data_IF_773682495515
#
_entry.id   IF_773682495515
#
_cell.length_a   1.000
_cell.length_b   1.000
_cell.length_c   1.000
_cell.angle_alpha   90.00
_cell.angle_beta   90.00
_cell.angle_gamma   90.00
#
_symmetry.space_group_name_H-M   'P 1'
#
loop_
_entity.id
_entity.type
_entity.pdbx_description
1 polymer ?
#
# COMPACT_ATOMS: atom_id res chain seq x y z
N UNK A 1 -10.26 -9.68 -17.92
CA UNK A 1 -9.29 -8.70 -17.38
C UNK A 1 -7.78 -8.54 -18.33
N UNK A 2 -7.38 -7.45 -19.10
CA UNK A 2 -6.28 -7.27 -19.80
C UNK A 2 -5.10 -7.99 -18.67
N UNK A 3 -4.14 -8.12 -19.10
CA UNK A 3 -2.70 -8.14 -18.26
C UNK A 3 -2.27 -6.90 -17.50
N UNK A 4 -2.04 -7.05 -16.37
CA UNK A 4 -1.21 -6.08 -15.17
C UNK A 4 0.18 -6.67 -14.94
N UNK A 5 0.97 -5.62 -14.80
CA UNK A 5 2.04 -5.73 -13.89
C UNK A 5 1.86 -5.58 -12.27
N UNK A 6 2.50 -6.04 -11.58
CA UNK A 6 3.03 -5.71 -9.99
C UNK A 6 4.15 -5.38 -9.44
N UNK A 7 4.01 -4.49 -8.23
CA UNK A 7 5.10 -3.76 -7.57
C UNK A 7 4.94 -4.23 -6.41
N UNK A 8 6.10 -4.95 -5.64
CA UNK A 8 5.99 -4.92 -4.01
C UNK A 8 7.21 -4.37 -4.13
N UNK A 9 6.51 -2.94 -2.78
CA UNK A 9 7.43 -2.29 -2.19
C UNK A 9 7.87 -2.95 -1.31
N UNK A 10 9.21 -2.89 -0.79
CA UNK A 10 10.16 -3.80 0.21
C UNK A 10 11.20 -2.72 0.67
N UNK A 11 10.66 -1.85 1.08
CA UNK A 11 11.94 -0.60 1.51
C UNK A 11 12.27 -1.18 2.86
N UNK A 12 13.61 -0.81 3.66
CA UNK A 12 13.63 -0.70 4.72
C UNK A 12 14.32 0.42 5.67
N UNK A 13 13.97 0.33 6.84
CA UNK A 13 14.08 1.28 7.86
C UNK A 13 16.21 1.22 8.18
N UNK A 14 16.45 0.39 7.71
CA UNK A 14 17.73 -0.07 7.83
C UNK A 14 17.82 -1.16 9.09
N UNK A 15 19.07 -0.65 9.60
CA UNK A 15 19.24 -2.24 10.73
C UNK A 15 18.81 -1.63 12.14
N UNK A 16 18.11 -1.08 12.05
CA UNK A 16 17.22 -0.19 13.65
C UNK A 16 16.02 -0.48 13.16
N UNK A 17 15.05 -0.84 12.28
CA UNK A 17 13.95 -1.22 12.34
C UNK A 17 13.26 -2.71 13.17
N UNK A 18 12.37 -2.19 14.36
CA UNK A 18 12.35 -2.87 15.42
C UNK A 18 11.43 -4.67 15.05
N UNK A 19 11.00 -4.61 13.88
CA UNK A 19 10.15 -5.61 12.85
C UNK A 19 11.32 -6.53 13.10
N UNK A 20 12.20 -6.09 11.70
CA UNK A 20 13.82 -6.72 11.84
C UNK A 20 14.42 -7.52 12.61
N UNK A 21 14.39 -6.42 13.76
CA UNK A 21 15.41 -6.99 14.86
C UNK A 21 14.29 -8.06 15.67
N UNK A 22 13.08 -7.78 15.67
CA UNK A 22 12.58 -8.86 16.21
C UNK A 22 12.63 -10.29 15.52
N UNK A 23 12.89 -10.25 14.34
CA UNK A 23 12.97 -11.39 13.48
C UNK A 23 14.58 -12.16 13.63
N UNK A 24 15.43 -11.09 14.24
CA UNK A 24 16.89 -11.52 13.62
C UNK A 24 17.58 -11.56 12.28
N UNK A 25 16.86 -10.66 11.54
CA UNK A 25 16.90 -10.52 10.19
C UNK A 25 17.55 -9.05 9.53
N UNK A 26 18.09 -8.78 8.56
CA UNK A 26 18.83 -7.44 8.33
C UNK A 26 17.96 -6.47 7.69
N UNK A 27 16.83 -7.35 7.16
CA UNK A 27 16.10 -6.16 6.34
C UNK A 27 14.45 -6.83 6.86
N UNK A 28 13.45 -5.80 6.82
CA UNK A 28 12.12 -5.98 7.46
C UNK A 28 11.14 -6.88 7.02
N UNK A 29 11.50 -7.39 5.49
CA UNK A 29 10.58 -7.93 4.64
C UNK A 29 10.66 -9.20 4.91
N UNK A 30 11.79 -9.91 5.20
CA UNK A 30 12.26 -11.28 5.60
C UNK A 30 11.93 -11.95 7.30
N UNK A 31 11.69 -10.93 8.11
CA UNK A 31 10.81 -10.81 9.27
C UNK A 31 9.88 -12.67 8.99
N UNK A 32 10.19 -13.66 9.55
CA UNK A 32 9.58 -14.71 9.89
C UNK A 32 8.31 -14.46 10.70
N UNK A 33 7.08 -14.73 10.24
CA UNK A 33 5.92 -14.59 10.70
C UNK A 33 5.19 -15.74 10.34
N UNK A 34 4.86 -16.73 11.51
CA UNK A 34 4.41 -18.09 11.43
C UNK A 34 5.50 -19.16 10.51
N UNK A 35 6.69 -18.71 10.89
CA UNK A 35 7.61 -19.32 10.04
C UNK A 35 7.94 -19.65 8.58
N UNK A 36 7.05 -17.99 8.23
CA UNK A 36 7.75 -18.17 6.81
C UNK A 36 8.05 -16.26 6.85
N UNK A 37 8.89 -15.94 5.73
CA UNK A 37 9.07 -14.36 5.55
C UNK A 37 8.31 -13.69 5.44
N UNK A 38 8.01 -12.64 5.92
CA UNK A 38 6.71 -11.51 5.68
C UNK A 38 6.48 -11.85 3.90
N UNK A 39 7.13 -11.13 3.11
CA UNK A 39 7.47 -11.09 1.70
C UNK A 39 7.14 -12.13 0.88
N UNK A 40 6.94 -13.38 1.57
CA UNK A 40 6.76 -14.61 1.02
C UNK A 40 5.44 -14.82 0.70
N UNK A 41 4.69 -14.60 2.02
CA UNK A 41 2.71 -14.23 2.13
C UNK A 41 2.68 -13.25 0.94
N UNK A 42 2.90 -12.20 0.47
CA UNK A 42 2.93 -11.08 -0.23
C UNK A 42 2.62 -11.54 -2.22
N UNK A 43 4.22 -12.03 -1.89
CA UNK A 43 4.68 -12.81 -3.48
C UNK A 43 3.60 -13.66 -3.43
N UNK A 44 3.19 -14.88 -2.70
CA UNK A 44 2.36 -15.86 -3.15
C UNK A 44 0.46 -15.12 -3.39
N UNK A 45 0.74 -14.24 -2.79
CA UNK A 45 -0.86 -13.49 -3.00
C UNK A 45 -0.94 -12.92 -4.42
N UNK A 46 0.49 -12.21 -4.58
CA UNK A 46 0.29 -11.32 -5.89
C UNK A 46 0.20 -12.44 -7.23
N UNK A 47 1.17 -13.34 -7.05
CA UNK A 47 1.29 -14.36 -7.88
C UNK A 47 -0.30 -15.38 -8.31
N UNK A 48 -1.02 -15.43 -7.30
CA UNK A 48 -2.29 -16.35 -6.95
C UNK A 48 -2.89 -15.77 -7.98
N UNK A 49 -2.79 -14.11 -8.46
CA UNK A 49 -3.80 -13.54 -9.16
C UNK A 49 -3.72 -13.59 -10.79
N UNK A 50 -4.50 -14.46 -11.33
CA UNK A 50 -4.34 -15.04 -13.11
C UNK A 50 -3.80 -13.36 -14.07
N UNK A 51 -4.31 -12.42 -13.61
CA UNK A 51 -4.56 -11.39 -14.50
C UNK A 51 -2.87 -10.61 -14.13
N UNK A 52 -1.96 -11.22 -13.01
CA UNK A 52 -0.78 -10.74 -13.31
C UNK A 52 0.37 -11.18 -13.99
N UNK A 53 0.66 -10.47 -14.90
CA UNK A 53 2.22 -11.05 -15.82
C UNK A 53 3.32 -10.79 -14.91
N UNK A 54 4.06 -9.84 -14.55
CA UNK A 54 5.12 -9.66 -14.58
C UNK A 54 4.82 -8.92 -12.89
N UNK A 55 6.08 -9.07 -12.29
CA UNK A 55 6.39 -9.29 -10.94
C UNK A 55 7.90 -8.51 -10.84
N UNK A 56 7.41 -7.14 -10.19
CA UNK A 56 8.06 -6.30 -9.78
C UNK A 56 8.56 -6.15 -7.93
N UNK A 57 9.91 -6.31 -7.35
CA UNK A 57 10.37 -6.05 -5.91
C UNK A 57 11.19 -4.78 -6.21
N UNK A 58 10.22 -3.97 -5.42
CA UNK A 58 11.44 -2.79 -4.99
C UNK A 58 11.88 -2.80 -3.61
N UNK A 59 13.74 -3.38 -3.97
CA UNK A 59 14.27 -3.72 -2.59
C UNK A 59 15.75 -3.58 -2.88
N UNK A 60 16.96 -3.45 -2.08
CA UNK A 60 18.02 -3.10 -2.20
C UNK A 60 18.32 -4.29 -2.73
N UNK A 61 19.72 -4.30 -3.82
CA UNK A 61 19.85 -5.26 -4.42
C UNK A 61 21.05 -6.68 -3.45
N UNK A 62 21.69 -6.07 -2.04
CA UNK A 62 22.59 -6.75 -1.63
C UNK A 62 21.60 -8.04 -0.76
N UNK A 63 20.04 -7.45 -0.55
CA UNK A 63 19.07 -8.61 -0.10
C UNK A 63 18.72 -10.08 -0.91
N UNK A 64 18.94 -11.14 -0.13
CA UNK A 64 18.87 -11.94 -0.67
C UNK A 64 17.55 -12.38 -0.73
N UNK A 65 16.97 -12.51 -1.44
CA UNK A 65 15.39 -13.27 -1.99
C UNK A 65 15.32 -14.95 -1.95
N UNK A 66 16.30 -15.80 -2.34
CA UNK A 66 16.27 -17.03 -2.34
C UNK A 66 15.37 -17.61 -1.36
N UNK A 67 15.23 -17.18 -0.38
CA UNK A 67 14.34 -17.86 0.51
C UNK A 67 13.05 -17.63 0.80
N UNK A 68 12.49 -16.45 -0.09
CA UNK A 68 10.91 -16.01 -0.68
C UNK A 68 10.78 -16.47 -1.45
N UNK A 69 11.41 -16.10 -2.82
CA UNK A 69 10.84 -16.22 -3.90
C UNK A 69 10.57 -17.63 -4.80
N UNK A 70 11.25 -18.94 -4.15
CA UNK A 70 10.63 -20.27 -4.49
C UNK A 70 10.66 -20.56 -5.87
N UNK A 71 11.41 -19.98 -6.68
CA UNK A 71 11.25 -20.03 -8.24
C UNK A 71 10.88 -19.20 -9.12
N UNK A 72 9.82 -18.38 -8.26
CA UNK A 72 8.84 -17.16 -8.80
C UNK A 72 9.89 -16.43 -9.61
N UNK A 73 10.04 -16.04 -10.82
CA UNK A 73 10.13 -15.16 -11.60
C UNK A 73 9.89 -13.59 -10.87
N UNK A 74 10.99 -13.18 -11.08
CA UNK A 74 11.02 -11.04 -10.66
C UNK A 74 12.11 -10.37 -11.53
N UNK A 75 11.56 -8.80 -11.83
CA UNK A 75 12.01 -8.22 -11.92
C UNK A 75 12.44 -7.39 -10.51
N UNK A 76 13.88 -6.72 -10.06
CA UNK A 76 14.10 -6.02 -9.22
C UNK A 76 14.32 -4.39 -9.52
N UNK A 77 13.96 -3.88 -8.69
CA UNK A 77 13.82 -2.68 -8.73
C UNK A 77 14.69 -1.70 -7.71
N UNK A 78 15.50 -0.61 -7.88
CA UNK A 78 16.42 -0.39 -6.53
C UNK A 78 15.41 0.44 -5.73
N UNK A 79 15.15 0.48 -4.25
CA UNK A 79 14.20 1.40 -3.80
C UNK A 79 15.17 3.53 -3.81
N UNK A 80 13.86 3.78 -3.81
CA UNK A 80 14.23 5.20 -3.11
C UNK A 80 13.95 5.96 -2.48
N UNK A 81 14.32 7.12 -1.87
CA UNK A 81 14.38 7.95 -0.47
C UNK A 81 13.23 7.89 0.45
N UNK A 82 12.50 7.50 -0.58
CA UNK A 82 10.62 7.34 -0.04
C UNK A 82 9.86 6.04 -0.35
N UNK A 83 8.79 5.89 0.09
CA UNK A 83 7.68 4.81 -0.72
C UNK A 83 7.29 5.86 -1.75
N UNK A 84 6.64 6.68 -1.67
CA UNK A 84 6.38 7.76 -2.91
C UNK A 84 7.32 8.23 -4.30
N UNK A 85 8.66 8.10 -3.47
CA UNK A 85 9.72 8.04 -4.56
C UNK A 85 10.04 7.02 -4.98
N UNK A 86 10.20 5.89 -4.99
CA UNK A 86 10.20 4.29 -4.96
C UNK A 86 8.67 3.85 -6.13
N UNK A 87 7.70 4.49 -5.99
CA UNK A 87 6.96 4.34 -6.83
C UNK A 87 6.41 5.48 -8.16
N UNK A 88 7.21 6.44 -7.78
CA UNK A 88 7.45 7.43 -9.03
C UNK A 88 8.53 6.85 -9.82
N UNK A 89 9.53 6.46 -9.43
CA UNK A 89 11.07 5.90 -9.71
C UNK A 89 9.83 4.49 -10.89
N UNK A 90 9.41 3.32 -9.97
CA UNK A 90 9.16 2.58 -10.53
C UNK A 90 8.11 2.68 -12.06
N UNK A 91 7.38 3.65 -11.77
CA UNK A 91 6.62 3.88 -13.25
C UNK A 91 7.26 4.76 -14.10
N UNK A 92 8.66 4.39 -14.11
CA UNK A 92 9.01 5.78 -15.28
C UNK A 92 10.19 4.47 -15.92
N UNK A 93 9.96 3.73 -14.57
CA UNK A 93 11.42 2.47 -15.03
C UNK A 93 10.67 1.18 -16.01
N UNK A 94 9.31 1.07 -15.43
CA UNK A 94 8.50 0.04 -16.01
C UNK A 94 8.07 0.75 -17.05
N UNK A 95 8.51 -0.34 -18.44
CA UNK A 95 8.15 -0.21 -19.53
C UNK A 95 6.42 -0.43 -19.77
N UNK A 96 5.98 -0.03 -20.83
CA UNK A 96 4.68 -0.06 -21.46
C UNK A 96 3.63 0.23 -21.00
N UNK A 97 2.16 0.64 -21.07
CA UNK A 97 1.24 0.84 -20.29
C UNK A 97 0.14 -0.12 -19.69
N UNK A 98 0.65 -1.20 -19.46
CA UNK A 98 -0.02 -1.58 -18.25
C UNK A 98 -0.89 -1.21 -17.09
N UNK A 99 -1.60 -1.59 -16.63
CA UNK A 99 -1.96 -0.69 -15.24
C UNK A 99 -0.98 -2.19 -13.78
N UNK A 100 -0.31 -0.94 -13.62
CA UNK A 100 0.52 -1.21 -12.41
C UNK A 100 -0.34 -1.71 -11.19
N UNK A 101 -0.73 -3.02 -10.37
CA UNK A 101 -0.86 -3.42 -8.95
C UNK A 101 0.57 -3.00 -8.29
N UNK A 102 0.05 -2.08 -7.29
CA UNK A 102 1.32 -1.95 -6.27
C UNK A 102 0.76 -2.03 -5.03
N UNK A 103 1.86 -2.64 -3.89
CA UNK A 103 1.26 -3.31 -2.15
C UNK A 103 2.54 -3.61 -1.79
N UNK A 104 2.74 -3.15 -0.57
CA UNK A 104 3.73 -3.40 0.09
C UNK A 104 4.41 -4.67 1.12
N UNK A 105 5.32 -5.17 1.01
CA UNK A 105 5.88 -6.45 1.66
C UNK A 105 5.67 -6.92 3.58
N UNK A 106 4.82 -5.73 3.98
CA UNK A 106 4.60 -5.84 5.39
C UNK A 106 2.57 -6.21 5.48
N UNK A 107 2.22 -6.97 4.74
CA UNK A 107 0.99 -7.10 4.12
C UNK A 107 1.09 -8.42 4.39
N UNK A 108 1.53 -9.29 5.07
CA UNK A 108 1.24 -11.06 4.94
C UNK A 108 0.01 -11.25 4.93
N UNK A 109 -1.13 -10.94 5.22
CA UNK A 109 -2.50 -11.37 5.40
C UNK A 109 -2.91 -11.14 4.06
N UNK A 110 -2.57 -10.51 3.01
CA UNK A 110 -2.99 -10.28 1.50
C UNK A 110 -3.11 -11.43 1.29
N UNK A 111 -4.19 -12.15 0.33
CA UNK A 111 -4.42 -12.94 -0.08
C UNK A 111 -5.16 -12.71 -1.68
N UNK A 112 -4.91 -13.89 -2.30
CA UNK A 112 -5.29 -13.18 -3.82
C UNK A 112 -6.76 -12.89 -3.99
N UNK A 113 -7.83 -13.43 -3.19
CA UNK A 113 -9.17 -12.70 -2.97
C UNK A 113 -9.01 -11.39 -2.98
N UNK A 114 -8.36 -11.19 -1.98
CA UNK A 114 -8.43 -9.45 -1.77
C UNK A 114 -7.98 -8.62 -3.18
N UNK A 115 -7.07 -9.23 -3.67
CA UNK A 115 -6.14 -8.38 -4.57
C UNK A 115 -7.63 -8.46 -5.79
N UNK A 116 -7.74 -9.65 -6.37
CA UNK A 116 -9.51 -10.07 -7.19
C UNK A 116 -10.23 -9.11 -6.76
N UNK A 117 -11.02 -8.92 -5.41
CA UNK A 117 -11.65 -8.19 -5.79
C UNK A 117 -11.75 -6.49 -5.79
N UNK A 118 -10.02 -6.19 -5.45
CA UNK A 118 -9.88 -4.85 -5.51
C UNK A 118 -9.77 -4.34 -7.10
N UNK A 119 -9.27 -5.54 -7.95
CA UNK A 119 -9.06 -5.21 -9.33
C UNK A 119 -10.64 -5.12 -9.80
N UNK A 120 -11.43 -5.96 -9.17
CA UNK A 120 -12.94 -6.15 -9.92
C UNK A 120 -13.50 -4.61 -9.85
N UNK A 121 -13.79 -4.46 -8.45
CA UNK A 121 -13.95 -2.88 -8.31
C UNK A 121 -13.00 -1.76 -8.44
N UNK A 122 -12.45 -1.43 -8.77
CA UNK A 122 -11.37 -0.65 -9.47
C UNK A 122 -11.97 -0.35 -10.90
N UNK A 123 -12.55 1.44 -10.87
CA UNK A 123 -13.20 1.85 -11.96
C UNK A 123 -12.00 1.92 -13.28
N UNK A 124 -12.42 1.84 -14.13
CA UNK A 124 -11.70 1.46 -15.81
C UNK A 124 -10.91 2.93 -15.78
N UNK A 125 -12.22 4.04 -15.42
CA UNK A 125 -11.74 5.29 -16.01
C UNK A 125 -10.77 5.87 -14.61
N UNK A 126 -10.16 5.79 -14.00
CA UNK A 126 -9.68 5.88 -13.02
C UNK A 126 -7.85 6.05 -13.06
N UNK A 127 -6.91 6.85 -13.00
CA UNK A 127 -5.47 6.98 -13.12
C UNK A 127 -5.15 6.44 -11.95
N UNK A 128 -5.78 6.29 -10.97
CA UNK A 128 -5.12 5.91 -9.62
C UNK A 128 -6.43 5.07 -8.76
N UNK A 129 -6.48 4.15 -8.41
CA UNK A 129 -7.44 3.30 -7.38
C UNK A 129 -6.60 3.33 -5.99
N UNK A 130 -7.45 3.80 -5.00
CA UNK A 130 -7.08 3.15 -3.54
C UNK A 130 -7.92 2.05 -3.19
N UNK A 131 -6.87 1.08 -2.26
CA UNK A 131 -7.96 0.21 -1.55
C UNK A 131 -7.76 0.66 0.29
N UNK A 132 -9.14 0.86 0.51
CA UNK A 132 -9.41 1.03 1.78
C UNK A 132 -10.10 0.33 2.74
N UNK A 133 -10.37 0.22 3.23
CA UNK A 133 -11.04 -0.64 4.57
C UNK A 133 -11.70 0.45 5.48
N UNK A 134 -12.92 0.19 6.09
CA UNK A 134 -14.21 0.95 6.93
C UNK A 134 -13.59 0.46 8.38
N UNK A 135 -13.70 1.22 9.38
CA UNK A 135 -12.72 1.28 11.01
C UNK A 135 -13.91 -0.07 11.64
N UNK A 136 -14.89 0.14 11.05
CA UNK A 136 -16.06 -1.06 11.60
C UNK A 136 -16.12 -2.40 11.20
N UNK A 137 -15.62 -2.50 10.19
CA UNK A 137 -14.86 -3.72 9.27
C UNK A 137 -13.58 -3.89 10.17
N UNK A 138 -12.53 -3.12 10.28
CA UNK A 138 -11.67 -3.42 11.02
C UNK A 138 -11.62 -3.98 12.35
N UNK A 139 -12.25 -3.05 13.26
CA UNK A 139 -12.48 -3.46 14.46
C UNK A 139 -13.57 -4.53 15.29
N UNK A 140 -14.63 -4.66 14.18
CA UNK A 140 -15.10 -5.87 14.38
C UNK A 140 -14.01 -6.90 14.17
N UNK A 141 -13.52 -7.38 13.69
CA UNK A 141 -12.12 -8.45 13.08
C UNK A 141 -11.35 -8.31 14.47
N UNK A 142 -10.89 -6.97 14.20
CA UNK A 142 -9.76 -6.81 15.68
C UNK A 142 -9.54 -5.96 15.95
N UNK A 143 -10.31 -6.16 17.05
CA UNK A 143 -11.12 -4.89 18.56
C UNK A 143 -9.73 -4.52 19.11
N UNK A 144 -8.50 -5.87 19.28
CA UNK A 144 -7.70 -4.97 20.06
C UNK A 144 -6.41 -4.38 19.24
N UNK A 145 -6.74 -4.18 17.54
CA UNK A 145 -5.43 -3.99 16.68
C UNK A 145 -5.57 -2.01 16.82
N UNK A 146 -4.33 -1.54 17.21
CA UNK A 146 -4.12 -0.26 17.00
C UNK A 146 -4.12 0.45 15.77
N UNK A 147 -5.16 0.79 15.16
CA UNK A 147 -5.03 1.36 13.74
C UNK A 147 -5.28 3.19 13.73
N UNK A 148 -4.58 3.78 12.77
CA UNK A 148 -4.71 5.12 12.62
C UNK A 148 -6.25 5.16 11.58
N UNK A 149 -6.91 5.94 11.92
CA UNK A 149 -8.15 5.78 11.13
C UNK A 149 -8.43 7.41 10.72
N UNK A 150 -8.55 7.42 9.14
CA UNK A 150 -8.50 8.84 8.88
C UNK A 150 -10.60 9.06 8.76
N UNK A 151 -10.97 10.22 9.66
CA UNK A 151 -12.25 10.52 9.62
C UNK A 151 -12.44 11.03 8.60
N UNK A 152 -14.20 10.79 8.19
CA UNK A 152 -14.66 11.59 6.90
C UNK A 152 -15.83 11.29 6.79
N UNK A 153 -16.39 12.54 7.36
CA UNK A 153 -18.31 12.59 7.80
C UNK A 153 -18.54 11.89 8.41
N UNK A 154 -17.86 11.47 9.84
CA UNK A 154 -18.03 10.47 10.86
C UNK A 154 -17.79 8.70 10.52
N UNK A 155 -17.39 8.51 9.40
CA UNK A 155 -16.59 7.60 8.80
C UNK A 155 -15.38 7.38 9.69
N UNK A 156 -14.62 6.35 9.66
CA UNK A 156 -13.20 5.86 9.75
C UNK A 156 -13.23 5.01 8.78
N UNK A 157 -11.41 5.42 8.05
CA UNK A 157 -10.72 4.60 6.83
C UNK A 157 -9.75 4.37 7.59
N UNK A 158 -8.86 3.46 7.09
CA UNK A 158 -7.73 2.70 6.81
C UNK A 158 -7.08 2.63 5.24
N UNK A 159 -6.45 2.74 5.15
CA UNK A 159 -5.34 2.23 4.23
C UNK A 159 -4.68 0.55 4.33
N UNK A 160 -5.23 0.24 2.98
CA UNK A 160 -4.84 -1.53 2.69
C UNK A 160 -3.39 -1.19 1.45
N UNK A 161 -2.69 -0.37 2.00
CA UNK A 161 -1.45 -0.35 0.90
C UNK A 161 -1.65 -1.56 -0.38
N UNK A 162 -3.01 -1.06 -1.12
CA UNK A 162 -3.04 -1.66 -2.49
C UNK A 162 -3.72 -0.63 -3.40
N UNK A 163 -2.70 -0.68 -4.65
CA UNK A 163 -3.42 0.52 -5.37
C UNK A 163 -3.10 -0.01 -6.65
N UNK A 164 -4.30 0.74 -7.78
CA UNK A 164 -4.23 0.16 -8.99
C UNK A 164 -3.79 1.24 -9.47
N UNK A 165 -2.39 1.56 -10.84
CA UNK A 165 -1.92 2.86 -11.27
C UNK A 165 -1.91 2.86 -12.80
N UNK A 166 -2.56 3.73 -13.65
CA UNK A 166 -2.92 3.58 -14.62
C UNK A 166 -1.81 4.92 -15.38
N UNK A 167 -1.11 4.81 -16.42
CA UNK A 167 -0.04 5.72 -16.94
C UNK A 167 -1.45 6.54 -17.85
N UNK A 168 -1.01 7.95 -18.30
CA UNK A 168 -0.17 9.15 -17.00
C UNK A 168 -0.28 9.92 -15.75
N UNK A 169 -1.50 9.63 -15.53
CA UNK A 169 -2.19 9.80 -14.76
C UNK A 169 -1.82 9.83 -13.03
N UNK A 170 -1.61 8.17 -12.57
CA UNK A 170 -0.81 7.87 -11.76
C UNK A 170 0.69 8.40 -11.57
N UNK A 171 1.74 8.72 -12.87
CA UNK A 171 3.15 9.38 -12.56
C UNK A 171 2.29 10.70 -11.69
N UNK A 172 1.53 11.64 -12.09
CA UNK A 172 1.18 12.70 -11.22
C UNK A 172 0.90 12.70 -9.93
N UNK A 173 0.03 11.39 -9.65
CA UNK A 173 -0.33 11.03 -8.08
C UNK A 173 1.02 10.92 -8.17
N UNK A 174 1.84 10.42 -8.21
CA UNK A 174 3.04 9.55 -7.46
C UNK A 174 4.18 11.08 -7.19
N UNK A 175 4.16 11.51 -8.12
CA UNK A 175 4.90 13.00 -7.86
C UNK A 175 4.45 13.83 -6.91
N UNK A 176 3.12 14.07 -6.86
CA UNK A 176 2.18 14.63 -6.04
C UNK A 176 2.36 14.33 -4.29
N UNK A 177 2.38 12.97 -4.63
CA UNK A 177 2.73 12.71 -3.26
C UNK A 177 3.81 12.52 -2.84
N UNK A 178 4.98 12.27 -3.08
CA UNK A 178 6.48 12.46 -3.12
C UNK A 178 6.75 14.17 -2.71
N UNK A 179 6.31 15.35 -3.19
CA UNK A 179 6.04 16.52 -2.50
C UNK A 179 5.49 16.27 -1.20
N UNK A 180 4.15 15.71 -0.41
CA UNK A 180 3.91 16.07 0.28
C UNK A 180 4.51 15.79 0.98
N UNK A 181 5.19 14.26 0.83
CA UNK A 181 5.86 13.57 1.88
C UNK A 181 7.09 14.56 2.26
N UNK A 182 8.07 14.79 1.35
CA UNK A 182 9.05 16.17 1.75
C UNK A 182 8.26 17.25 2.93
N UNK A 183 6.81 17.45 2.88
CA UNK A 183 6.38 18.43 3.73
C UNK A 183 5.65 18.29 5.13
N UNK A 184 5.85 17.08 5.42
CA UNK A 184 4.96 16.76 6.49
C UNK A 184 5.62 17.17 7.81
N UNK A 185 7.06 17.58 7.76
CA UNK A 185 7.02 18.68 9.37
C UNK A 185 6.76 20.22 9.06
N UNK A 186 6.59 20.88 7.42
CA UNK A 186 6.42 22.01 7.70
C UNK A 186 4.51 21.86 7.45
N UNK A 187 3.97 22.20 8.40
CA UNK A 187 2.33 22.26 8.43
C UNK A 187 1.76 23.31 7.73
N UNK A 188 2.62 24.70 7.59
CA UNK A 188 2.26 25.67 6.66
C UNK A 188 2.29 25.34 5.24
N UNK A 189 3.04 24.79 4.54
CA UNK A 189 3.62 24.18 3.26
C UNK A 189 2.09 22.91 3.31
N UNK A 190 1.87 22.08 4.02
CA UNK A 190 0.96 21.33 3.81
C UNK A 190 -0.82 22.30 3.41
N UNK A 191 -0.42 23.10 4.57
CA UNK A 191 -1.87 23.87 4.39
C UNK A 191 -1.85 24.46 2.79
N UNK A 192 -0.89 25.16 2.37
CA UNK A 192 -0.91 25.80 1.02
C UNK A 192 -0.77 24.79 0.03
N UNK A 193 -0.64 23.40 -0.02
CA UNK A 193 -0.66 22.83 -0.87
C UNK A 193 -2.06 21.80 -0.89
N UNK A 194 -2.65 21.77 0.34
CA UNK A 194 -4.21 20.78 0.70
C UNK A 194 -5.10 21.99 0.19
N UNK A 195 -4.67 23.35 0.47
CA UNK A 195 -6.16 24.04 0.87
C UNK A 195 -6.46 24.32 2.11
N UNK A 196 -6.76 25.41 2.56
CA UNK A 196 -7.24 26.16 3.93
C UNK A 196 -8.63 25.77 4.06
N UNK A 197 -9.79 25.77 2.80
CA UNK A 197 -11.15 25.54 2.76
C UNK A 197 -11.35 23.74 2.93
N UNK A 198 -10.56 23.19 2.14
CA UNK A 198 -10.48 21.13 2.40
C UNK A 198 -9.88 21.03 3.93
N UNK A 199 -9.10 21.63 4.96
CA UNK A 199 -8.86 21.60 5.64
C UNK A 199 -10.00 21.82 7.03
N UNK A 200 -10.70 23.47 6.53
CA UNK A 200 -11.81 23.72 7.62
C UNK A 200 -12.98 22.51 7.43
N UNK A 201 -13.41 22.24 6.26
CA UNK A 201 -14.15 20.97 6.59
C UNK A 201 -13.87 19.64 6.80
N UNK A 202 -12.54 19.55 6.83
CA UNK A 202 -12.05 18.29 7.33
C UNK A 202 -12.39 18.21 8.72
N UNK A 203 -11.62 19.44 9.51
CA UNK A 203 -12.19 19.88 10.57
C UNK A 203 -13.47 19.99 11.06
N UNK A 204 -14.28 20.15 10.46
CA UNK A 204 -15.88 20.20 10.91
C UNK A 204 -16.51 18.93 10.43
N UNK A 205 -15.97 18.35 9.94
CA UNK A 205 -16.32 16.63 9.91
C UNK A 205 -17.86 16.63 8.38
N UNK A 206 -17.11 17.78 7.37
CA UNK A 206 -18.30 18.00 6.34
C UNK A 206 -17.27 17.58 5.38
N UNK A 207 -16.25 16.96 5.17
CA UNK A 207 -15.42 16.18 4.24
C UNK A 207 -15.95 14.85 4.27
N UNK A 208 -16.40 14.20 3.28
CA UNK A 208 -16.79 13.02 2.86
C UNK A 208 -15.60 12.28 1.91
N UNK A 209 -15.80 10.83 2.04
CA UNK A 209 -15.04 10.58 1.38
C UNK A 209 -14.81 10.57 -0.70
N UNK A 210 -15.63 11.10 -1.35
CA UNK A 210 -15.81 11.34 -2.43
C UNK A 210 -15.38 12.37 -2.54
N UNK A 211 -15.65 13.47 -1.56
CA UNK A 211 -15.28 15.20 -1.51
C UNK A 211 -13.22 15.07 -1.74
N UNK A 212 -13.28 14.49 -0.52
CA UNK A 212 -11.38 14.40 -0.50
C UNK A 212 -11.19 13.23 -1.59
N UNK A 213 -11.49 12.74 -1.88
CA UNK A 213 -11.15 11.84 -3.47
C UNK A 213 -11.15 12.95 -4.72
N UNK A 214 -12.40 13.51 -4.68
CA UNK A 214 -12.46 14.75 -5.74
C UNK A 214 -11.34 16.09 -5.22
N UNK A 215 -11.19 16.12 -4.54
CA UNK A 215 -10.48 16.84 -4.05
C UNK A 215 -9.04 16.94 -4.48
N UNK A 216 -8.92 15.94 -4.00
CA UNK A 216 -6.92 15.29 -4.53
C UNK A 216 -7.12 15.00 -5.86
N UNK A 217 -8.15 14.62 -6.55
CA UNK A 217 -8.37 14.34 -7.62
C UNK A 217 -7.86 15.39 -8.49
N UNK A 218 -8.47 16.72 -8.39
CA UNK A 218 -8.10 17.58 -8.70
C UNK A 218 -6.68 18.35 -8.87
N UNK A 219 -6.18 18.57 -7.43
CA UNK A 219 -4.69 18.84 -7.55
C UNK A 219 -4.02 18.35 -8.39
N UNK A 220 -4.26 17.21 -8.19
CA UNK A 220 -3.25 16.56 -9.17
C UNK A 220 -3.53 16.33 -10.77
N UNK A 221 -4.91 16.59 -11.10
CA UNK A 221 -5.41 16.34 -12.70
C UNK A 221 -5.21 15.38 -12.99
N UNK A 222 -5.06 14.22 -12.13
CA UNK A 222 -5.94 12.74 -12.07
C UNK A 222 -6.99 11.81 -11.78
N UNK A 223 -7.44 11.52 -12.07
CA UNK A 223 -8.63 11.04 -11.57
C UNK A 223 -8.10 9.78 -10.56
N UNK A 224 -8.69 10.23 -9.53
CA UNK A 224 -8.18 9.00 -8.48
C UNK A 224 -9.90 8.76 -7.69
N UNK A 225 -9.83 7.27 -7.14
CA UNK A 225 -10.91 6.41 -6.52
C UNK A 225 -10.94 5.76 -5.78
N UNK A 226 -11.43 5.77 -4.94
CA UNK A 226 -11.30 4.95 -3.86
C UNK A 226 -11.96 3.57 -4.08
N UNK A 227 -11.35 2.55 -3.51
CA UNK A 227 -12.07 1.14 -3.20
C UNK A 227 -12.45 0.86 -2.26
N UNK A 228 -13.64 0.34 -1.80
CA UNK A 228 -13.99 -0.28 -0.27
C UNK A 228 -13.63 -1.40 -0.30
N UNK A 229 -12.62 -2.15 0.49
CA UNK A 229 -12.61 -3.66 0.79
C UNK A 229 -13.41 -3.81 1.94
N UNK A 230 -14.00 -5.14 2.02
CA UNK A 230 -14.52 -5.72 3.06
C UNK A 230 -13.90 -6.56 4.19
N UNK A 231 -12.74 -6.84 3.93
CA UNK A 231 -11.89 -7.91 4.29
C UNK A 231 -10.89 -6.45 5.01
N UNK A 232 -11.44 -7.02 6.85
CA UNK A 232 -9.98 -6.55 7.81
C UNK A 232 -8.47 -6.74 7.61
N UNK A 233 -8.10 -8.20 6.86
CA UNK A 233 -6.92 -8.15 6.53
C UNK A 233 -6.28 -7.54 5.75
N UNK A 234 -7.25 -6.60 4.77
CA UNK A 234 -6.51 -5.56 3.97
C UNK A 234 -6.13 -4.63 4.61
N UNK A 235 -6.42 -4.43 5.74
CA UNK A 235 -5.81 -2.87 6.20
C UNK A 235 -4.93 -3.68 7.44
N UNK A 236 -4.08 -4.55 7.70
CA UNK A 236 -3.90 -5.52 8.33
C UNK A 236 -2.12 -5.25 7.85
N UNK A 237 -1.26 -4.45 7.81
CA UNK A 237 0.42 -4.15 8.14
C UNK A 237 1.22 -4.22 9.71
N UNK A 238 2.22 -4.77 8.96
CA UNK A 238 2.97 -5.28 10.12
C UNK A 238 4.28 -3.72 10.35
N UNK A 239 3.63 -2.91 11.13
CA UNK A 239 4.78 -1.56 11.49
C UNK A 239 5.66 -1.89 12.62
N UNK A 240 5.03 -2.82 13.55
CA UNK A 240 6.06 -2.42 14.70
C UNK A 240 5.68 -4.40 15.56
N UNK A 241 6.59 -4.86 16.16
CA UNK A 241 6.25 -5.72 17.20
C UNK A 241 4.92 -6.37 17.63
N UNK A 242 3.93 -5.20 18.14
CA UNK A 242 2.65 -5.47 18.26
C UNK A 242 1.72 -6.28 16.88
N UNK A 243 1.89 -5.73 16.08
CA UNK A 243 1.01 -6.14 14.75
C UNK A 243 1.92 -7.62 14.06
N UNK A 244 3.37 -7.71 14.48
CA UNK A 244 3.91 -8.90 14.07
C UNK A 244 2.96 -10.23 15.05
N UNK A 245 2.84 -9.86 16.16
CA UNK A 245 2.22 -10.86 16.88
C UNK A 245 0.33 -11.24 16.87
N UNK A 246 -0.08 -9.69 15.96
CA UNK A 246 -1.39 -10.25 15.91
C UNK A 246 -1.60 -10.65 14.84
N UNK A 247 -0.85 -10.77 13.82
CA UNK A 247 -0.70 -11.66 12.55
C UNK A 247 0.02 -12.33 12.52
N UNK A 248 1.16 -12.75 13.58
CA UNK A 248 1.23 -14.07 13.83
C UNK A 248 0.05 -15.15 14.44
N UNK A 249 -0.79 -14.48 15.05
CA UNK A 249 -2.22 -15.22 16.12
C UNK A 249 -3.20 -15.77 15.20
N UNK A 250 -3.12 -14.57 13.87
CA UNK A 250 -4.18 -14.74 12.80
C UNK A 250 -4.01 -16.11 11.95
N UNK A 251 -2.64 -15.56 11.43
CA UNK A 251 -2.16 -17.18 10.74
C UNK A 251 -2.12 -18.34 11.43
N UNK A 252 -1.79 -18.57 12.17
CA UNK A 252 -2.21 -19.84 13.04
C UNK A 252 -3.04 -20.67 13.81
N UNK A 253 -4.25 -19.56 13.39
CA UNK A 253 -5.34 -19.76 13.23
C UNK A 253 -6.03 -20.65 11.90
N UNK A 254 -5.89 -20.22 11.13
CA UNK A 254 -6.23 -20.52 9.33
C UNK A 254 -5.08 -21.69 8.84
#
# INVERSE_FOLDING_TARGET
MSAIDALILAGSRGPHDPVAALGGVAHKALTPIAGRPMLAYVLDAVRGVPEVDRIFICIDAETDLRPVTNGTPFSRIPPASSPAASVAAALQAIDGDRPLLITTADHPLLTPEIIAHFLTHAPQDADLSVGLAEAETIMRAFPEGKRTFYRLAGRGYSGCNLFLARKPGAVRVAEYWRRMEGHRKNPLRLVREIGIGALIRYALGLLDLERAFGHVSKLTRARISPVILPFAEAATDVDKPSDHALVERILQRQ
#
